data_IF_671122455379
#
_entry.id   IF_671122455379
#
_cell.length_a   1.000
_cell.length_b   1.000
_cell.length_c   1.000
_cell.angle_alpha   90.00
_cell.angle_beta   90.00
_cell.angle_gamma   90.00
#
_symmetry.space_group_name_H-M   'P 1'
#
loop_
_entity.id
_entity.type
_entity.pdbx_description
1 polymer ?
#
# COMPACT_ATOMS: atom_id res chain seq x y z
N UNK A 1 15.83 2.90 13.01
CA UNK A 1 14.80 3.01 13.53
C UNK A 1 14.32 2.02 14.17
N UNK A 2 13.68 2.22 15.47
CA UNK A 2 12.90 1.78 16.15
C UNK A 2 11.46 0.87 15.79
N UNK A 3 10.97 -0.66 15.86
CA UNK A 3 10.19 -1.24 15.48
C UNK A 3 8.81 -1.24 16.13
N UNK A 4 7.87 -0.73 15.59
CA UNK A 4 6.47 -0.03 16.29
C UNK A 4 5.94 -1.67 16.34
N UNK A 5 5.97 -2.41 14.86
CA UNK A 5 5.52 -3.78 15.10
C UNK A 5 6.37 -4.99 15.05
N UNK A 6 6.42 -5.91 15.62
CA UNK A 6 7.37 -6.91 15.51
C UNK A 6 6.58 -8.44 15.33
N UNK A 7 6.40 -8.97 14.35
CA UNK A 7 6.41 -10.24 14.00
C UNK A 7 7.29 -11.25 13.82
N UNK A 8 7.26 -12.60 14.75
CA UNK A 8 8.48 -13.34 14.49
C UNK A 8 8.04 -15.13 14.03
N UNK A 9 8.00 -15.23 12.95
CA UNK A 9 7.70 -17.01 13.02
C UNK A 9 6.19 -16.93 12.57
N UNK A 10 5.42 -16.31 12.89
CA UNK A 10 3.82 -16.10 12.85
C UNK A 10 3.35 -17.06 11.67
N UNK A 11 2.46 -18.03 11.91
CA UNK A 11 1.63 -18.85 11.53
C UNK A 11 0.44 -18.87 11.75
N UNK A 12 -0.31 -19.21 11.10
CA UNK A 12 -2.09 -19.36 11.08
C UNK A 12 -2.18 -20.63 10.49
N UNK A 13 -2.85 -21.28 10.74
CA UNK A 13 -4.07 -22.39 10.23
C UNK A 13 -4.98 -22.49 10.60
N UNK A 14 -6.11 -22.47 9.89
CA UNK A 14 -7.76 -22.80 9.42
C UNK A 14 -7.97 -24.10 10.34
N UNK A 15 -9.42 -23.74 10.82
CA UNK A 15 -10.04 -24.92 11.14
C UNK A 15 -10.09 -26.17 9.53
N UNK A 16 -9.68 -27.32 9.64
CA UNK A 16 -9.47 -27.85 7.99
C UNK A 16 -8.32 -27.82 7.63
N UNK A 17 -7.09 -27.53 8.19
CA UNK A 17 -6.29 -27.57 7.81
C UNK A 17 -5.08 -26.66 6.94
N UNK A 18 -6.08 -25.71 6.33
CA UNK A 18 -5.94 -24.46 5.63
C UNK A 18 -4.77 -23.65 6.17
N UNK A 19 -4.12 -23.45 5.99
CA UNK A 19 -2.40 -22.84 6.32
C UNK A 19 -2.26 -21.16 5.70
N UNK A 20 -3.32 -19.98 6.56
CA UNK A 20 -3.08 -18.98 5.87
C UNK A 20 -2.01 -18.26 6.07
N UNK A 21 -0.99 -18.46 7.31
CA UNK A 21 0.48 -18.08 7.17
C UNK A 21 0.94 -18.36 7.02
N UNK A 22 2.43 -18.71 6.66
CA UNK A 22 3.67 -19.71 6.98
C UNK A 22 4.68 -18.94 7.58
N UNK A 23 5.72 -18.57 8.59
CA UNK A 23 6.26 -18.46 9.64
C UNK A 23 6.91 -17.07 8.84
N UNK A 24 5.92 -15.81 9.49
CA UNK A 24 6.02 -14.60 8.60
C UNK A 24 6.52 -14.09 9.80
N UNK A 25 8.04 -13.64 8.88
CA UNK A 25 8.79 -12.39 9.77
C UNK A 25 8.32 -10.87 9.09
N UNK A 26 8.15 -9.88 10.22
CA UNK A 26 7.86 -8.72 9.54
C UNK A 26 8.49 -7.64 10.88
N UNK A 27 8.78 -6.45 10.07
CA UNK A 27 9.17 -5.05 10.90
C UNK A 27 8.27 -4.17 10.76
N UNK A 28 7.93 -3.26 11.20
CA UNK A 28 7.06 -2.28 10.32
C UNK A 28 7.71 -0.98 11.80
N UNK A 29 8.31 0.22 10.82
CA UNK A 29 9.16 0.99 11.74
C UNK A 29 8.03 1.94 12.37
N UNK A 30 8.42 3.28 13.44
CA UNK A 30 7.65 4.18 13.97
C UNK A 30 7.64 5.27 12.91
N UNK A 31 5.80 5.71 12.76
CA UNK A 31 6.08 6.79 11.82
C UNK A 31 6.15 6.52 10.01
N UNK A 32 6.04 5.23 9.88
CA UNK A 32 6.15 4.98 8.54
C UNK A 32 4.69 4.87 7.67
N UNK A 33 4.77 5.02 6.52
CA UNK A 33 3.18 4.09 6.08
C UNK A 33 4.00 2.93 5.11
N UNK A 34 3.45 1.74 5.71
CA UNK A 34 3.90 1.01 5.49
C UNK A 34 2.80 0.30 4.53
N UNK A 35 2.47 0.00 3.04
CA UNK A 35 1.99 -0.88 1.88
C UNK A 35 2.42 -2.47 2.35
N UNK A 36 1.25 -3.26 2.25
CA UNK A 36 1.43 -4.72 2.24
C UNK A 36 0.16 -4.77 0.88
N UNK A 37 1.39 -5.31 -0.26
CA UNK A 37 0.92 -5.79 -1.36
C UNK A 37 0.62 -7.40 -1.49
N UNK A 38 -0.08 -7.57 -2.56
CA UNK A 38 -0.33 -9.08 -2.52
C UNK A 38 -1.98 -9.44 -3.65
N UNK A 39 -2.23 -10.55 -3.87
CA UNK A 39 -3.17 -11.06 -4.59
C UNK A 39 -4.49 -11.43 -3.60
N UNK A 40 -5.69 -11.40 -3.62
CA UNK A 40 -6.78 -12.13 -3.22
C UNK A 40 -6.02 -13.26 -2.58
N UNK A 41 -6.44 -13.68 -1.45
CA UNK A 41 -5.78 -14.87 -0.82
C UNK A 41 -5.03 -15.18 -0.58
N UNK A 42 -3.58 -14.08 -0.64
CA UNK A 42 -2.00 -13.94 0.25
C UNK A 42 -2.21 -13.70 1.35
N UNK A 43 -3.60 -13.74 2.15
CA UNK A 43 -2.60 -13.91 3.85
C UNK A 43 -2.59 -12.06 4.15
N UNK A 44 -3.18 -11.10 3.42
CA UNK A 44 -2.79 -9.99 3.94
C UNK A 44 -3.89 -9.94 5.29
N UNK A 45 -5.06 -9.87 4.63
CA UNK A 45 -6.24 -9.45 6.21
C UNK A 45 -5.96 -10.53 6.96
N UNK A 46 -5.71 -11.73 6.66
CA UNK A 46 -5.59 -12.59 7.59
C UNK A 46 -4.06 -12.01 8.91
N UNK A 47 -3.16 -11.75 8.17
CA UNK A 47 -2.14 -10.98 8.96
C UNK A 47 -2.22 -9.95 10.26
N UNK A 48 -3.09 -9.01 9.41
CA UNK A 48 -3.95 -7.97 9.81
C UNK A 48 -4.50 -8.17 11.19
N UNK A 49 -5.68 -9.08 11.35
CA UNK A 49 -6.29 -9.73 11.86
C UNK A 49 -5.47 -10.34 13.07
N UNK A 50 -4.28 -10.92 12.90
CA UNK A 50 -3.59 -11.44 13.81
C UNK A 50 -3.07 -10.32 14.50
N UNK A 51 -2.16 -9.36 14.00
CA UNK A 51 -1.84 -8.28 14.53
C UNK A 51 -2.33 -7.35 15.43
N UNK A 52 -4.03 -7.03 15.18
CA UNK A 52 -4.80 -6.38 15.54
C UNK A 52 -5.64 -7.13 16.83
N UNK A 53 -5.27 -8.83 17.05
CA UNK A 53 -5.80 -9.65 17.84
C UNK A 53 -6.82 -9.96 17.95
N UNK A 54 -7.76 -10.17 16.41
CA UNK A 54 -9.07 -10.60 15.97
C UNK A 54 -8.68 -12.19 15.73
N UNK A 55 -7.89 -12.61 15.28
CA UNK A 55 -7.26 -13.69 15.21
C UNK A 55 -6.25 -14.68 16.12
N UNK A 56 -6.25 -15.35 16.63
CA UNK A 56 -5.41 -16.07 17.59
C UNK A 56 -4.30 -16.77 16.73
N UNK A 57 -2.82 -16.38 16.98
CA UNK A 57 -1.88 -16.89 15.61
C UNK A 57 -1.90 -18.62 16.33
N UNK A 58 -1.55 -19.44 15.07
CA UNK A 58 -1.28 -20.81 15.31
C UNK A 58 0.00 -21.09 16.21
N UNK A 59 1.08 -20.07 15.61
CA UNK A 59 2.79 -20.30 16.35
C UNK A 59 3.32 -18.77 15.85
N UNK A 60 4.64 -18.50 16.65
CA UNK A 60 5.29 -17.08 16.71
C UNK A 60 4.56 -16.46 17.64
N UNK A 61 5.00 -14.76 17.57
CA UNK A 61 4.80 -14.19 18.19
C UNK A 61 4.71 -12.63 17.90
N UNK A 62 3.79 -11.70 17.73
CA UNK A 62 3.36 -10.63 17.46
C UNK A 62 3.07 -9.26 18.94
N UNK A 63 4.60 -8.61 18.46
CA UNK A 63 4.65 -7.52 19.64
C UNK A 63 4.15 -6.05 18.78
N UNK A 64 3.22 -5.23 19.47
CA UNK A 64 2.58 -3.87 18.89
C UNK A 64 3.22 -3.16 19.86
N UNK A 65 4.19 -2.40 19.93
CA UNK A 65 4.85 -1.05 20.70
C UNK A 65 5.07 -1.65 21.61
N UNK A 66 5.94 -3.05 21.87
CA UNK A 66 6.30 -3.84 22.66
C UNK A 66 4.95 -4.69 23.87
N UNK A 67 3.96 -4.65 23.20
CA UNK A 67 2.91 -5.27 24.24
C UNK A 67 2.58 -6.33 23.37
N UNK A 68 2.38 -7.93 23.46
CA UNK A 68 2.22 -9.00 22.93
C UNK A 68 1.05 -9.06 22.72
N UNK A 69 0.42 -9.05 21.71
CA UNK A 69 -0.41 -9.28 21.31
C UNK A 69 -1.93 -10.43 21.60
N UNK A 70 -1.23 -11.50 22.08
CA UNK A 70 -2.19 -12.56 22.81
C UNK A 70 -2.10 -12.78 24.39
N UNK A 71 -0.51 -11.92 25.23
CA UNK A 71 -0.92 -12.16 26.55
C UNK A 71 -0.97 -10.89 27.05
N UNK A 72 -0.54 -9.99 26.67
CA UNK A 72 -0.94 -8.18 26.91
C UNK A 72 -1.51 -7.69 25.50
N UNK A 73 -3.04 -8.11 25.58
CA UNK A 73 -4.12 -7.71 24.37
C UNK A 73 -4.09 -6.62 24.76
N UNK A 74 -5.03 -5.85 25.88
CA UNK A 74 -5.26 -4.85 26.17
C UNK A 74 -4.41 -3.40 26.02
N UNK A 75 -3.47 -3.64 26.00
CA UNK A 75 -2.41 -2.84 25.89
C UNK A 75 -1.86 -2.63 24.44
N UNK A 76 -1.68 -3.75 24.14
CA UNK A 76 -1.51 -3.79 22.80
C UNK A 76 -2.75 -3.16 21.77
N UNK A 77 -4.07 -4.01 22.41
CA UNK A 77 -5.09 -3.13 21.32
C UNK A 77 -5.30 -1.52 21.58
N UNK A 78 -5.45 -1.17 22.36
CA UNK A 78 -4.61 0.48 23.03
C UNK A 78 -4.45 0.95 22.13
N UNK A 79 -2.82 0.20 21.37
CA UNK A 79 -2.09 1.02 20.59
C UNK A 79 -2.48 0.84 19.12
N UNK A 80 -3.61 0.07 18.90
CA UNK A 80 -4.17 -0.36 18.01
C UNK A 80 -5.25 0.34 17.29
N UNK A 81 -5.60 1.19 16.27
CA UNK A 81 -6.94 1.42 15.22
C UNK A 81 -7.04 0.56 14.25
N UNK A 82 -8.21 0.12 13.39
CA UNK A 82 -8.80 -0.79 12.67
C UNK A 82 -9.71 -0.34 11.55
N UNK A 83 -9.60 0.28 10.63
CA UNK A 83 -10.29 0.50 9.68
C UNK A 83 -10.28 -0.57 8.77
N UNK A 84 -11.86 -1.54 8.85
CA UNK A 84 -11.60 -2.63 7.83
C UNK A 84 -12.30 -2.54 6.64
N UNK A 85 -12.34 -3.30 5.09
CA UNK A 85 -12.67 -3.55 4.19
C UNK A 85 -14.04 -2.87 4.30
N UNK A 86 -14.88 -3.83 4.73
CA UNK A 86 -16.11 -4.01 5.04
C UNK A 86 -16.70 -2.99 5.94
N UNK A 87 -17.65 -1.73 5.60
CA UNK A 87 -17.99 -0.35 6.40
C UNK A 87 -18.96 -1.13 7.10
N UNK A 88 -18.73 -1.86 8.58
CA UNK A 88 -19.39 -2.03 9.64
C UNK A 88 -19.46 -1.15 10.69
N UNK A 89 -20.96 -0.72 10.34
CA UNK A 89 -21.20 0.24 11.53
C UNK A 89 -22.81 0.39 11.61
N UNK A 90 -23.31 1.09 12.93
CA UNK A 90 -24.62 1.17 13.39
C UNK A 90 -25.49 2.35 12.53
N UNK A 91 -26.14 2.22 11.70
CA UNK A 91 -26.70 2.85 10.43
C UNK A 91 -27.31 3.99 10.85
N UNK A 92 -28.16 3.64 11.98
CA UNK A 92 -29.43 4.83 12.67
C UNK A 92 -28.36 5.76 13.77
N UNK A 93 -27.28 5.35 14.47
CA UNK A 93 -26.15 6.15 15.25
C UNK A 93 -25.71 7.60 14.83
N UNK A 94 -25.49 8.66 15.48
CA UNK A 94 -25.22 9.57 14.75
C UNK A 94 -23.45 9.93 14.71
N UNK A 95 -22.87 10.32 13.63
CA UNK A 95 -21.46 10.51 13.50
C UNK A 95 -20.33 10.78 14.86
N UNK A 96 -21.00 11.51 15.79
CA UNK A 96 -20.70 12.02 16.87
C UNK A 96 -20.60 10.96 17.91
N UNK A 97 -21.55 10.55 18.15
CA UNK A 97 -22.17 9.37 19.11
C UNK A 97 -20.96 7.85 18.91
N UNK A 98 -20.97 7.86 17.68
CA UNK A 98 -20.62 6.23 17.20
C UNK A 98 -18.95 6.64 17.61
N UNK A 99 -17.96 7.62 17.14
CA UNK A 99 -16.85 8.41 17.37
C UNK A 99 -16.53 8.01 19.02
N UNK A 100 -17.26 9.11 19.74
CA UNK A 100 -17.45 8.79 21.57
C UNK A 100 -17.51 7.66 21.96
N UNK A 101 -18.59 6.88 21.34
CA UNK A 101 -18.54 5.34 22.42
C UNK A 101 -17.39 4.96 21.90
N UNK A 102 -17.39 4.88 20.62
CA UNK A 102 -15.99 3.96 20.16
C UNK A 102 -14.41 4.50 21.30
N UNK A 103 -14.76 5.42 21.55
CA UNK A 103 -13.61 6.07 22.80
C UNK A 103 -13.46 5.44 24.14
N UNK A 104 -14.64 5.14 24.71
CA UNK A 104 -15.45 5.19 25.57
C UNK A 104 -15.21 2.97 25.58
N UNK A 105 -15.42 2.38 24.49
CA UNK A 105 -14.89 0.88 24.74
C UNK A 105 -13.50 0.71 24.76
N UNK A 106 -13.09 1.58 24.46
CA UNK A 106 -11.29 1.52 24.73
C UNK A 106 -10.81 1.91 25.92
N UNK A 107 -11.55 2.26 26.55
CA UNK A 107 -11.49 2.98 28.27
C UNK A 107 -11.22 4.06 28.40
N UNK A 108 -10.99 4.98 27.44
CA UNK A 108 -10.76 5.63 27.49
C UNK A 108 -11.92 7.48 28.33
N UNK A 109 -11.15 8.26 28.76
CA UNK A 109 -12.23 8.89 29.07
C UNK A 109 -12.61 9.89 28.04
N UNK A 110 -13.93 10.63 28.60
CA UNK A 110 -15.06 11.69 27.52
C UNK A 110 -13.26 12.73 27.16
N UNK A 111 -13.20 12.95 25.93
CA UNK A 111 -12.87 14.02 25.82
C UNK A 111 -13.42 14.69 24.78
N UNK A 112 -14.42 15.39 24.50
CA UNK A 112 -15.22 16.34 23.20
C UNK A 112 -13.79 17.02 22.55
N UNK A 113 -12.99 17.86 23.24
CA UNK A 113 -12.21 18.32 22.36
C UNK A 113 -11.16 17.82 21.47
N UNK A 114 -10.91 16.41 21.50
CA UNK A 114 -10.28 15.57 20.88
C UNK A 114 -10.76 15.31 19.94
N UNK A 115 -12.64 14.52 19.98
CA UNK A 115 -12.75 14.19 19.02
C UNK A 115 -13.63 15.36 17.88
N UNK A 116 -14.26 16.95 18.64
CA UNK A 116 -13.84 18.12 17.49
C UNK A 116 -12.58 18.17 16.84
N UNK A 117 -11.45 18.42 17.35
CA UNK A 117 -10.48 18.00 16.74
C UNK A 117 -10.10 17.12 15.65
N UNK A 118 -10.68 15.88 15.58
CA UNK A 118 -10.32 14.90 14.97
C UNK A 118 -11.67 14.62 13.71
N UNK A 119 -12.93 15.02 13.74
CA UNK A 119 -14.15 15.12 13.22
C UNK A 119 -14.01 16.70 12.13
N UNK A 120 -12.95 17.60 12.59
CA UNK A 120 -12.77 18.67 11.86
C UNK A 120 -11.49 17.95 10.70
N UNK A 121 -10.60 17.47 11.55
CA UNK A 121 -9.55 16.88 10.51
C UNK A 121 -10.13 16.03 9.24
N UNK A 122 -10.69 15.39 9.85
CA UNK A 122 -11.43 14.41 9.09
C UNK A 122 -13.17 14.94 7.79
N UNK A 123 -13.15 16.61 7.93
CA UNK A 123 -14.09 17.03 7.27
C UNK A 123 -15.59 16.53 7.85
N UNK A 124 -15.66 15.81 8.58
CA UNK A 124 -16.81 15.99 9.77
C UNK A 124 -17.79 16.43 10.62
N UNK A 125 -17.08 17.44 10.34
CA UNK A 125 -17.70 18.62 11.98
C UNK A 125 -19.08 18.46 11.41
N UNK A 126 -19.27 19.17 10.53
CA UNK A 126 -20.64 19.90 9.99
C UNK A 126 -21.53 18.60 10.00
N UNK A 127 -21.54 17.44 9.73
CA UNK A 127 -22.11 16.07 9.58
C UNK A 127 -22.29 15.49 11.07
N UNK A 128 -21.63 16.17 12.16
CA UNK A 128 -21.15 15.56 13.64
C UNK A 128 -22.84 14.79 13.75
N UNK A 129 -24.08 15.92 13.81
CA UNK A 129 -25.31 15.07 14.10
C UNK A 129 -25.84 14.30 13.32
N UNK A 130 -25.37 14.17 11.83
CA UNK A 130 -26.02 13.19 11.03
C UNK A 130 -26.03 11.97 11.00
N UNK A 131 -27.19 10.98 10.75
CA UNK A 131 -27.13 9.82 10.49
C UNK A 131 -26.24 9.06 9.80
N UNK A 132 -25.04 7.80 10.24
CA UNK A 132 -24.56 7.54 9.32
C UNK A 132 -24.67 7.02 8.12
N UNK A 133 -26.30 6.43 8.30
CA UNK A 133 -27.16 5.78 6.95
C UNK A 133 -27.38 7.11 5.53
N UNK A 134 -27.25 8.25 6.27
CA UNK A 134 -27.35 9.62 5.91
C UNK A 134 -26.11 10.13 4.73
N UNK A 135 -24.76 9.50 4.96
CA UNK A 135 -23.93 9.76 4.45
C UNK A 135 -23.30 9.30 3.11
N UNK A 136 -22.25 9.98 2.16
CA UNK A 136 -21.77 8.92 1.08
C UNK A 136 -21.01 8.20 1.67
N UNK A 137 -20.58 7.20 0.65
CA UNK A 137 -19.76 6.07 0.63
C UNK A 137 -18.20 6.35 1.62
N UNK A 138 -17.50 7.38 0.92
CA UNK A 138 -16.74 8.58 1.80
C UNK A 138 -16.49 9.06 2.90
N UNK A 139 -17.39 9.47 3.18
CA UNK A 139 -18.22 10.34 4.33
C UNK A 139 -17.98 8.50 5.60
N UNK A 140 -18.66 7.88 5.14
CA UNK A 140 -18.99 6.63 5.77
C UNK A 140 -17.66 6.05 6.20
N UNK A 141 -16.44 6.41 5.23
CA UNK A 141 -14.86 5.58 5.49
C UNK A 141 -14.39 6.58 6.44
N UNK A 142 -14.12 7.99 6.35
CA UNK A 142 -13.80 8.90 7.17
C UNK A 142 -14.58 8.52 8.44
N UNK A 143 -15.68 8.50 8.63
CA UNK A 143 -16.12 8.05 10.43
C UNK A 143 -15.88 6.61 10.51
N UNK A 144 -15.10 5.50 10.06
CA UNK A 144 -14.85 4.74 10.20
C UNK A 144 -13.32 4.93 10.49
N UNK A 145 -12.86 5.76 9.96
CA UNK A 145 -11.15 6.60 10.39
C UNK A 145 -11.55 6.92 11.53
N UNK A 146 -12.20 8.10 11.71
CA UNK A 146 -12.51 8.52 13.30
C UNK A 146 -12.65 7.57 14.38
N UNK A 147 -13.64 6.73 14.13
CA UNK A 147 -13.73 5.27 14.98
C UNK A 147 -12.52 4.69 15.20
N UNK A 148 -12.04 4.76 14.78
CA UNK A 148 -10.43 4.02 14.70
C UNK A 148 -9.25 4.91 15.31
N UNK A 149 -9.69 6.10 15.26
CA UNK A 149 -8.46 6.84 15.69
C UNK A 149 -9.09 7.84 17.21
N UNK A 150 -10.44 7.71 17.56
CA UNK A 150 -10.87 8.13 18.63
C UNK A 150 -10.12 7.99 20.13
N UNK A 151 -9.43 7.14 20.44
CA UNK A 151 -8.99 6.50 21.28
C UNK A 151 -7.18 7.06 21.56
N UNK A 152 -7.07 7.39 20.53
CA UNK A 152 -5.64 7.84 20.16
C UNK A 152 -4.49 6.67 19.89
N UNK A 153 -4.68 5.76 19.22
CA UNK A 153 -3.89 4.83 18.75
C UNK A 153 -2.40 5.45 18.00
N UNK A 154 -1.51 4.16 18.49
CA UNK A 154 0.05 5.15 17.31
C UNK A 154 0.23 4.26 16.38
N UNK A 155 -0.91 3.18 15.89
CA UNK A 155 -0.63 2.03 15.20
C UNK A 155 -2.29 2.36 14.30
N UNK A 156 -2.19 2.71 12.97
CA UNK A 156 -3.77 2.52 12.21
C UNK A 156 -3.42 1.38 11.05
N UNK A 157 -4.18 0.63 11.11
CA UNK A 157 -4.69 -0.78 9.72
C UNK A 157 -5.68 0.36 8.92
N UNK A 158 -5.55 0.06 7.18
CA UNK A 158 -6.54 0.33 6.86
C UNK A 158 -6.54 -0.84 5.86
N UNK A 159 -7.52 -1.50 6.01
CA UNK A 159 -7.73 -2.46 4.87
C UNK A 159 -8.09 -2.22 3.58
N UNK A 160 -7.65 -2.09 2.55
CA UNK A 160 -8.15 -1.70 1.40
C UNK A 160 -8.83 -0.24 1.56
N UNK A 161 -8.28 0.48 1.52
CA UNK A 161 -9.26 1.75 2.11
C UNK A 161 -9.63 2.61 1.02
N UNK A 162 -9.31 2.75 -0.08
CA UNK A 162 -9.75 2.87 -1.39
C UNK A 162 -10.78 2.30 -2.35
N UNK A 163 -10.85 1.01 -1.85
CA UNK A 163 -11.49 -0.01 -2.71
C UNK A 163 -13.11 0.34 -2.99
N UNK A 164 -13.44 0.45 -4.22
CA UNK A 164 -14.61 1.44 -4.65
C UNK A 164 -14.90 2.71 -4.82
N UNK A 165 -13.99 3.35 -4.46
CA UNK A 165 -13.79 5.01 -4.23
C UNK A 165 -13.45 5.30 -5.43
N UNK A 166 -13.59 6.38 -6.16
CA UNK A 166 -13.78 7.41 -7.50
C UNK A 166 -12.30 8.13 -6.85
N UNK A 167 -11.62 8.41 -7.93
CA UNK A 167 -10.43 9.17 -8.27
C UNK A 167 -10.20 10.32 -7.31
N UNK A 168 -10.99 11.22 -6.91
CA UNK A 168 -11.06 12.50 -6.39
C UNK A 168 -11.11 11.86 -4.73
N UNK A 169 -11.85 11.05 -4.36
CA UNK A 169 -11.93 10.92 -2.79
C UNK A 169 -10.75 10.15 -2.45
N UNK A 170 -10.39 9.29 -3.47
CA UNK A 170 -9.21 8.57 -3.20
C UNK A 170 -7.46 9.59 -2.89
N UNK A 171 -7.56 10.75 -3.82
CA UNK A 171 -6.57 11.88 -3.51
C UNK A 171 -7.24 12.43 -2.23
N UNK A 172 -8.32 12.76 -1.44
CA UNK A 172 -8.94 13.40 -0.58
C UNK A 172 -8.49 12.42 0.73
N UNK A 173 -8.48 11.23 1.10
CA UNK A 173 -8.11 9.95 1.46
C UNK A 173 -6.33 9.65 1.90
N UNK A 174 -5.83 9.83 0.50
CA UNK A 174 -4.22 9.27 1.01
C UNK A 174 -3.76 11.16 1.18
N UNK A 175 -4.44 12.24 1.21
CA UNK A 175 -3.91 13.85 2.05
C UNK A 175 -4.09 13.48 3.01
N UNK A 176 -5.02 12.84 3.89
CA UNK A 176 -5.84 12.77 4.83
C UNK A 176 -4.18 11.75 5.88
N UNK A 177 -4.39 10.69 5.06
CA UNK A 177 -3.36 9.87 5.50
C UNK A 177 -2.15 10.25 5.60
N UNK A 178 -1.73 10.94 4.96
CA UNK A 178 -0.12 11.97 4.95
C UNK A 178 0.05 12.64 6.12
N UNK A 179 -1.21 12.98 6.23
CA UNK A 179 -1.74 14.32 7.62
C UNK A 179 -1.34 13.34 8.43
N UNK A 180 -2.12 12.30 8.81
CA UNK A 180 -2.02 11.31 9.97
C UNK A 180 -0.74 10.87 10.35
N UNK A 181 0.05 10.54 9.23
CA UNK A 181 1.77 10.10 9.16
C UNK A 181 2.26 11.13 9.93
N UNK A 182 1.92 12.58 9.37
CA UNK A 182 2.79 13.79 10.07
C UNK A 182 2.41 13.99 10.75
N UNK A 183 1.31 13.42 11.98
CA UNK A 183 1.15 13.31 13.00
C UNK A 183 1.85 12.34 13.87
N UNK A 184 2.56 11.43 13.23
CA UNK A 184 3.53 10.07 14.32
C UNK A 184 2.75 9.36 14.07
N UNK A 185 1.40 9.13 13.55
CA UNK A 185 0.74 8.45 13.27
C UNK A 185 1.09 6.95 12.58
N UNK A 186 1.69 5.98 12.80
CA UNK A 186 2.38 4.69 11.90
C UNK A 186 0.80 4.01 11.26
N UNK A 187 1.27 4.12 9.89
CA UNK A 187 -0.41 3.84 8.89
C UNK A 187 0.48 2.36 8.17
N UNK A 188 -0.11 1.46 8.63
CA UNK A 188 0.08 -0.26 7.56
C UNK A 188 -1.40 -0.07 6.35
N UNK A 189 -1.49 -0.10 5.40
CA UNK A 189 -2.32 0.04 4.48
C UNK A 189 -2.26 -1.56 3.92
N UNK A 190 -3.52 -2.41 3.34
CA UNK A 190 -3.05 -3.39 2.17
C UNK A 190 -4.13 -2.56 0.98
N UNK A 191 -3.21 -3.26 -0.04
CA UNK A 191 -3.86 -2.69 -1.02
C UNK A 191 -3.69 -4.02 -2.73
N UNK A 192 -4.62 -4.19 -3.32
CA UNK A 192 -4.17 -4.95 -4.15
C UNK A 192 -3.78 -3.95 -5.43
N UNK A 193 -4.33 -2.41 -5.52
CA UNK A 193 -3.55 -1.56 -6.59
C UNK A 193 -2.07 -1.05 -6.17
N UNK A 194 -1.27 -1.46 -7.04
CA UNK A 194 0.17 -0.87 -6.65
C UNK A 194 0.91 0.51 -7.16
N UNK A 195 -0.61 1.03 -7.35
CA UNK A 195 -0.66 2.43 -7.79
C UNK A 195 -0.56 3.21 -6.72
N UNK A 196 -1.41 2.83 -5.45
CA UNK A 196 -2.05 3.49 -4.14
C UNK A 196 -0.36 2.81 -3.05
N UNK A 197 0.17 2.21 -3.41
CA UNK A 197 1.58 1.89 -2.59
C UNK A 197 2.56 2.52 -3.33
N UNK A 198 2.76 2.83 -4.73
CA UNK A 198 3.37 3.73 -5.40
C UNK A 198 3.46 5.26 -4.38
N UNK A 199 2.05 5.41 -4.80
CA UNK A 199 2.22 7.01 -4.15
C UNK A 199 1.90 7.21 -2.63
N UNK A 200 2.04 6.37 -1.65
CA UNK A 200 1.64 6.65 -1.00
C UNK A 200 2.90 6.27 0.25
N UNK A 201 3.04 5.04 0.14
CA UNK A 201 3.98 4.08 0.79
C UNK A 201 5.60 4.60 0.94
N UNK A 202 6.07 4.47 2.57
CA UNK A 202 7.27 5.17 2.75
C UNK A 202 8.27 3.33 2.70
N UNK A 203 7.46 2.80 2.21
CA UNK A 203 8.03 0.81 2.44
C UNK A 203 7.16 0.05 2.73
N UNK A 204 7.45 -1.18 1.20
CA UNK A 204 6.23 -2.10 0.56
C UNK A 204 6.87 -3.73 1.27
N UNK A 205 5.83 -4.31 1.53
CA UNK A 205 5.68 -5.45 1.80
C UNK A 205 4.85 -6.54 0.76
N UNK A 206 5.75 -7.31 0.25
CA UNK A 206 4.83 -8.31 -0.46
C UNK A 206 4.77 -9.56 -0.21
N UNK A 207 3.23 -9.76 0.12
CA UNK A 207 2.74 -11.33 0.14
C UNK A 207 2.42 -12.02 -0.69
N UNK A 208 2.63 -13.05 -0.88
CA UNK A 208 2.16 -14.10 -1.24
C UNK A 208 2.30 -15.65 -0.80
N UNK A 209 1.32 -16.33 -0.89
CA UNK A 209 0.79 -18.00 -0.39
C UNK A 209 0.73 -17.82 0.89
N UNK A 210 0.48 -16.69 1.72
CA UNK A 210 0.85 -16.89 3.10
C UNK A 210 2.44 -16.42 3.54
N UNK A 211 3.36 -16.19 3.10
CA UNK A 211 4.58 -15.96 2.87
C UNK A 211 5.11 -14.19 2.70
N UNK A 212 5.88 -13.40 3.02
CA UNK A 212 6.35 -12.36 2.91
C UNK A 212 7.77 -12.44 1.79
N UNK A 213 7.55 -12.50 1.05
CA UNK A 213 8.53 -12.75 -0.19
C UNK A 213 9.48 -11.73 -0.40
N UNK A 214 9.07 -10.25 -0.14
CA UNK A 214 10.03 -9.01 0.10
C UNK A 214 9.61 -8.04 0.91
N UNK A 215 10.54 -7.44 1.45
CA UNK A 215 10.28 -6.05 2.46
C UNK A 215 11.56 -4.93 2.21
N UNK A 216 10.93 -3.99 1.43
CA UNK A 216 11.94 -2.89 0.85
C UNK A 216 11.44 -1.54 1.16
N UNK A 217 12.11 -0.56 1.17
CA UNK A 217 12.22 0.50 0.94
C UNK A 217 11.49 1.23 -0.15
N UNK A 218 10.34 1.80 -0.69
CA UNK A 218 10.10 2.07 -1.76
C UNK A 218 11.21 2.66 -2.53
N UNK A 219 12.01 3.73 -2.52
CA UNK A 219 12.70 4.36 -3.35
C UNK A 219 13.79 3.12 -3.52
N UNK A 220 14.23 2.49 -2.30
CA UNK A 220 15.44 1.39 -2.49
C UNK A 220 14.63 0.41 -4.13
N UNK A 221 13.60 0.01 -3.60
CA UNK A 221 12.73 -1.35 -4.76
C UNK A 221 13.25 -0.50 -6.26
N UNK A 222 12.72 0.54 -6.18
CA UNK A 222 12.66 1.47 -7.53
C UNK A 222 13.64 1.74 -8.45
N UNK A 223 14.92 2.23 -6.91
CA UNK A 223 16.40 1.90 -7.88
C UNK A 223 16.50 0.82 -8.06
N UNK A 224 16.95 -0.35 -7.65
CA UNK A 224 17.26 -1.64 -7.30
C UNK A 224 16.55 -2.40 -8.83
N UNK A 225 15.35 -2.32 -8.91
CA UNK A 225 14.43 -3.26 -9.76
C UNK A 225 14.06 -2.25 -10.59
N UNK A 226 13.53 -1.39 -10.81
CA UNK A 226 13.58 -0.42 -11.74
C UNK A 226 14.00 -0.19 -13.04
N UNK A 227 13.75 -0.97 -14.56
CA UNK A 227 14.36 -0.56 -15.66
C UNK A 227 13.86 0.57 -16.35
N UNK A 228 14.82 1.69 -16.39
CA UNK A 228 14.70 2.91 -17.47
C UNK A 228 14.03 2.00 -18.90
N UNK A 229 13.19 3.03 -19.41
CA UNK A 229 12.52 3.03 -20.76
C UNK A 229 13.03 4.22 -21.38
N UNK A 230 13.63 4.09 -22.56
CA UNK A 230 13.53 5.10 -23.67
C UNK A 230 12.97 4.71 -25.14
N UNK A 231 11.64 5.75 -24.67
CA UNK A 231 10.44 5.98 -25.81
C UNK A 231 11.16 6.37 -26.89
N UNK A 232 11.30 6.56 -28.34
CA UNK A 232 11.52 7.51 -29.46
C UNK A 232 10.32 6.87 -30.05
N UNK A 233 9.62 8.17 -30.26
CA UNK A 233 8.46 8.22 -31.52
C UNK A 233 8.99 8.74 -32.59
N UNK A 234 8.55 7.44 -33.39
CA UNK A 234 9.56 7.40 -34.93
C UNK A 234 8.64 8.48 -35.86
N UNK A 235 9.59 8.89 -36.96
CA UNK A 235 9.22 9.66 -37.69
C UNK A 235 8.37 8.79 -38.99
N UNK A 236 8.58 8.20 -38.86
CA UNK A 236 8.19 7.06 -40.13
C UNK A 236 7.95 5.86 -39.25
N UNK A 237 6.67 4.98 -39.13
CA UNK A 237 6.31 3.20 -38.73
C UNK A 237 7.47 2.69 -39.59
N UNK A 238 7.85 1.63 -38.42
CA UNK A 238 8.69 0.55 -38.84
C UNK A 238 7.33 -0.52 -39.16
N UNK A 239 8.14 -1.82 -39.67
CA UNK A 239 7.47 -2.72 -40.30
C UNK A 239 7.98 -3.91 -39.16
N UNK A 240 9.31 -3.79 -38.69
CA UNK A 240 10.19 -4.74 -38.02
C UNK A 240 11.53 -4.13 -38.11
N UNK A 241 11.68 -4.62 -36.43
CA UNK A 241 13.42 -3.63 -35.45
C UNK A 241 14.16 -4.57 -36.71
N UNK A 242 14.98 -4.13 -37.60
CA UNK A 242 16.34 -4.46 -38.07
C UNK A 242 16.68 -5.61 -37.37
N UNK A 243 17.73 -6.75 -38.00
CA UNK A 243 17.75 -8.18 -37.45
C UNK A 243 19.51 -7.94 -36.61
N UNK A 244 20.12 -6.57 -37.24
CA UNK A 244 21.35 -6.00 -36.43
C UNK A 244 20.81 -5.04 -35.30
N UNK A 245 19.84 -4.40 -34.81
CA UNK A 245 19.44 -3.99 -33.94
C UNK A 245 18.54 -4.76 -32.76
N UNK A 246 17.96 -6.05 -33.16
CA UNK A 246 16.98 -6.94 -32.86
C UNK A 246 17.47 -7.22 -31.63
N UNK A 247 17.89 -7.14 -30.11
CA UNK A 247 18.30 -7.49 -28.90
C UNK A 247 16.49 -7.69 -28.10
N UNK A 248 16.95 -7.99 -27.03
CA UNK A 248 16.28 -8.03 -25.68
C UNK A 248 15.35 -7.16 -25.05
N UNK A 249 16.51 -5.76 -25.49
CA UNK A 249 16.15 -4.71 -24.21
C UNK A 249 15.62 -3.81 -25.77
N UNK A 250 15.19 -3.83 -26.88
CA UNK A 250 14.41 -3.32 -28.05
C UNK A 250 13.16 -3.93 -28.22
N UNK A 251 12.06 -2.92 -28.17
CA UNK A 251 10.67 -3.25 -28.75
C UNK A 251 10.11 -2.42 -29.51
N UNK A 252 9.18 -2.93 -30.20
CA UNK A 252 8.31 -1.94 -31.45
C UNK A 252 7.22 -2.14 -30.97
N UNK A 253 6.37 -0.82 -30.82
CA UNK A 253 4.71 -0.84 -30.75
C UNK A 253 3.91 -1.76 -31.83
N UNK A 254 2.99 -1.90 -31.64
CA UNK A 254 2.01 -2.92 -32.65
C UNK A 254 1.92 -1.57 -34.22
N UNK A 255 1.92 -0.56 -34.24
CA UNK A 255 1.59 0.21 -34.77
C UNK A 255 2.68 1.08 -35.88
N UNK A 256 4.32 -0.09 -34.92
CA UNK A 256 5.25 0.52 -35.53
C UNK A 256 5.58 1.96 -35.43
N UNK A 257 4.75 2.76 -34.80
CA UNK A 257 5.22 4.56 -34.49
C UNK A 257 6.17 4.60 -33.36
N UNK A 258 6.48 3.70 -32.36
CA UNK A 258 7.82 3.92 -31.17
C UNK A 258 8.48 2.57 -30.97
N UNK A 259 9.55 2.88 -30.95
CA UNK A 259 10.69 2.11 -30.37
C UNK A 259 10.84 2.28 -29.03
N UNK A 260 10.78 1.36 -28.09
CA UNK A 260 11.17 1.13 -26.69
C UNK A 260 12.28 0.77 -26.33
N UNK A 261 13.43 1.10 -25.64
CA UNK A 261 15.07 0.64 -25.19
C UNK A 261 14.65 0.76 -23.58
N UNK A 262 14.87 -0.40 -23.34
CA UNK A 262 14.41 -0.81 -21.71
C UNK A 262 16.25 -0.77 -21.43
N UNK A 263 16.69 -0.50 -20.34
CA UNK A 263 17.98 -0.06 -19.98
C UNK A 263 17.94 -0.04 -18.31
N UNK A 264 19.27 -0.88 -18.00
CA UNK A 264 19.34 -0.44 -16.12
C UNK A 264 20.43 0.72 -16.48
N UNK A 265 19.43 1.41 -15.30
CA UNK A 265 20.13 3.06 -15.28
C UNK A 265 21.63 2.73 -14.31
N UNK A 266 21.52 1.84 -13.70
CA UNK A 266 22.94 2.00 -13.10
C UNK A 266 23.98 1.32 -13.33
N UNK A 267 23.65 0.66 -14.80
CA UNK A 267 24.80 0.04 -15.69
C UNK A 267 25.88 1.00 -15.48
N UNK A 268 27.08 0.79 -15.81
CA UNK A 268 28.23 1.27 -15.66
C UNK A 268 28.36 2.16 -17.43
N UNK A 269 27.43 1.62 -18.29
CA UNK A 269 27.08 1.87 -20.09
C UNK A 269 25.57 1.35 -20.11
N UNK A 270 24.92 2.31 -20.11
CA UNK A 270 23.75 2.36 -20.55
C UNK A 270 23.35 1.91 -21.92
N UNK A 271 24.22 1.56 -22.76
CA UNK A 271 23.98 1.44 -24.41
C UNK A 271 23.25 2.40 -25.35
N UNK A 272 23.08 3.51 -24.33
CA UNK A 272 22.05 4.49 -25.06
C UNK A 272 22.65 5.15 -26.38
N UNK A 273 23.95 5.50 -26.18
CA UNK A 273 24.78 6.24 -27.31
C UNK A 273 25.00 5.48 -28.26
N UNK A 274 25.18 4.03 -27.66
CA UNK A 274 25.46 2.29 -29.05
C UNK A 274 24.29 2.95 -29.93
N UNK A 275 23.08 2.71 -29.02
CA UNK A 275 21.72 2.69 -29.86
C UNK A 275 21.58 4.24 -30.47
N UNK A 276 21.37 5.20 -30.31
CA UNK A 276 21.55 6.20 -31.39
C UNK A 276 22.30 6.20 -32.43
N UNK A 277 23.51 5.62 -32.29
CA UNK A 277 24.47 5.59 -33.57
C UNK A 277 24.30 4.60 -34.29
N UNK A 278 23.55 3.48 -33.85
CA UNK A 278 23.22 2.47 -34.84
C UNK A 278 21.56 2.98 -35.39
N UNK A 279 20.88 3.42 -34.96
CA UNK A 279 19.85 4.24 -34.94
C UNK A 279 20.08 4.84 -36.80
N UNK A 280 20.95 5.58 -36.27
CA UNK A 280 21.41 6.53 -37.16
C UNK A 280 21.89 5.74 -38.82
N UNK A 281 22.81 4.69 -38.51
CA UNK A 281 23.44 4.10 -39.47
C UNK A 281 22.32 3.31 -40.45
N UNK A 282 21.15 2.96 -39.79
CA UNK A 282 20.21 1.98 -40.51
C UNK A 282 18.97 3.66 -41.10
N UNK A 283 19.48 4.80 -41.07
CA UNK A 283 18.24 5.92 -41.36
C UNK A 283 16.64 6.06 -40.51
N UNK A 284 16.82 5.50 -39.37
CA UNK A 284 15.96 5.56 -38.80
C UNK A 284 15.77 6.58 -37.64
N UNK A 285 15.06 7.69 -37.84
CA UNK A 285 14.57 9.07 -37.79
C UNK A 285 13.36 9.28 -36.54
N UNK A 286 13.69 10.18 -35.36
CA UNK A 286 12.71 9.78 -34.64
C UNK A 286 12.46 11.26 -33.99
N UNK A 287 10.96 11.47 -34.02
CA UNK A 287 10.52 13.35 -33.83
C UNK A 287 10.74 13.62 -32.17
N UNK A 288 10.55 12.76 -31.81
CA UNK A 288 10.47 12.96 -29.90
C UNK A 288 11.17 11.88 -28.89
N UNK A 289 11.62 11.92 -27.87
CA UNK A 289 11.67 11.05 -27.16
C UNK A 289 11.59 11.52 -25.60
N UNK A 290 11.19 10.50 -25.05
CA UNK A 290 10.11 10.38 -23.62
C UNK A 290 11.31 8.98 -22.84
N UNK A 291 12.04 9.80 -21.48
CA UNK A 291 12.60 8.19 -21.03
C UNK A 291 11.40 8.58 -19.36
N UNK A 292 11.23 7.13 -19.44
CA UNK A 292 10.43 6.80 -18.00
C UNK A 292 11.04 6.06 -17.64
N UNK A 293 10.58 5.45 -16.05
CA UNK A 293 10.83 4.37 -15.19
C UNK A 293 9.97 3.60 -15.13
N UNK A 294 10.46 2.13 -15.01
CA UNK A 294 9.49 1.00 -14.88
C UNK A 294 8.79 1.49 -13.37
N UNK A 295 7.08 0.98 -13.38
CA UNK A 295 6.26 1.54 -12.22
C UNK A 295 6.86 0.28 -11.66
N UNK A 296 6.39 0.41 -10.68
CA UNK A 296 6.05 -0.61 -9.22
C UNK A 296 5.28 -1.74 -9.72
N UNK A 297 4.12 -1.38 -10.65
CA UNK A 297 3.96 -2.75 -11.20
C UNK A 297 4.25 -4.25 -12.25
N UNK A 298 5.44 -3.21 -13.06
CA UNK A 298 6.20 -3.91 -13.85
C UNK A 298 7.22 -4.51 -12.84
N UNK A 299 7.49 -4.28 -11.78
CA UNK A 299 8.51 -4.51 -10.50
C UNK A 299 7.67 -5.80 -10.17
N UNK A 300 6.24 -5.38 -9.72
CA UNK A 300 5.58 -6.38 -9.07
C UNK A 300 5.02 -7.73 -10.19
N UNK A 301 4.85 -7.72 -11.07
CA UNK A 301 4.56 -8.61 -12.02
C UNK A 301 6.28 -9.30 -11.85
N UNK A 302 7.14 -8.93 -12.26
CA UNK A 302 8.26 -9.40 -12.39
C UNK A 302 8.21 -10.55 -11.03
N UNK A 303 8.42 -10.26 -9.95
CA UNK A 303 8.62 -10.68 -8.65
C UNK A 303 7.42 -12.10 -8.71
N UNK A 304 6.39 -12.02 -9.30
CA UNK A 304 5.92 -13.11 -9.65
C UNK A 304 5.35 -13.81 -10.51
N UNK A 305 6.37 -13.55 -11.24
CA UNK A 305 6.72 -14.29 -12.39
C UNK A 305 7.72 -14.96 -11.94
N UNK A 306 9.16 -14.77 -11.84
CA UNK A 306 10.55 -15.11 -11.18
C UNK A 306 10.16 -16.75 -10.30
N UNK A 307 9.03 -16.27 -9.81
CA UNK A 307 8.60 -17.51 -8.45
C UNK A 307 7.60 -19.01 -9.00
N UNK A 308 7.15 -18.45 -10.30
CA UNK A 308 6.45 -19.83 -10.61
C UNK A 308 7.65 -20.88 -10.99
#
# INVERSE_FOLDING_TARGET
MQAIISVKQLSKVYAGGFQALKSVDLEIRRGEIFALLGPNGAGKTTLINAICGIVNPSGGTILADGHDVVTDYRAARSKIGLVPQELATDAFESVWDTVTLSRGIFGKPANPAHIEKLLRQLSLWEKKNSRIMALSGGMKRRVMIAKALSHEPQILFLDEPTAGVDVVLRRDMWNMVRGLRDQGVTIILTTHYIEEAEEMADRIGVIRNGEIILVEDKAALMEKLGKKQLTLHLQRPLAQIPAELAGEALALSADGTELVYTFDAQAKQTGITDLFRQLGEHGIDFKDLQSSQSSLEDIFVNLMEAQR
#
